data_IF_470291840932
#
_entry.id   IF_470291840932
#
_cell.length_a   1.000
_cell.length_b   1.000
_cell.length_c   1.000
_cell.angle_alpha   90.00
_cell.angle_beta   90.00
_cell.angle_gamma   90.00
#
_symmetry.space_group_name_H-M   'P 1'
#
loop_
_entity.id
_entity.type
_entity.pdbx_description
1 polymer ?
#
# COMPACT_ATOMS: atom_id res chain seq x y z
N UNK A 1 -0.77 7.03 53.54
CA UNK A 1 -0.74 8.52 53.28
C UNK A 1 -0.80 8.53 51.75
N UNK A 2 -0.69 9.68 50.75
CA UNK A 2 -0.76 9.60 49.14
C UNK A 2 0.56 10.35 48.54
N UNK A 3 0.72 9.99 47.44
CA UNK A 3 1.24 10.54 46.76
C UNK A 3 1.67 12.39 46.61
N UNK A 4 3.17 12.85 47.18
CA UNK A 4 2.75 14.15 47.40
C UNK A 4 2.59 15.02 45.74
N UNK A 5 1.72 16.10 46.20
CA UNK A 5 1.76 16.77 44.91
C UNK A 5 3.02 16.98 43.95
N UNK A 6 3.20 16.75 42.57
CA UNK A 6 4.21 16.65 41.38
C UNK A 6 4.51 15.57 41.38
N UNK A 7 4.24 14.15 42.10
CA UNK A 7 5.01 12.71 42.24
C UNK A 7 4.04 11.89 41.53
N UNK A 8 4.62 11.41 40.66
CA UNK A 8 3.91 10.67 39.63
C UNK A 8 4.56 9.02 40.30
N UNK A 9 3.48 7.68 40.34
CA UNK A 9 4.31 6.53 40.23
C UNK A 9 4.68 5.98 38.86
N UNK A 10 4.98 7.14 37.84
CA UNK A 10 5.03 6.61 36.38
C UNK A 10 5.75 7.46 35.65
N UNK A 11 7.03 8.06 36.71
CA UNK A 11 8.00 9.34 35.81
C UNK A 11 8.35 9.15 34.62
N UNK A 12 7.96 8.16 33.52
CA UNK A 12 8.39 7.97 32.07
C UNK A 12 6.84 8.12 31.35
N UNK A 13 6.05 8.44 31.65
CA UNK A 13 5.12 8.41 31.41
C UNK A 13 4.65 7.47 30.42
N UNK A 14 3.39 6.94 29.93
CA UNK A 14 2.70 5.95 28.56
C UNK A 14 3.93 5.93 27.32
N UNK A 15 4.54 5.23 27.14
CA UNK A 15 5.21 5.01 26.17
C UNK A 15 5.06 5.38 24.83
N UNK A 16 5.71 6.41 23.82
CA UNK A 16 4.88 6.93 23.37
C UNK A 16 4.95 5.73 21.60
N UNK A 17 3.98 5.83 21.24
CA UNK A 17 3.69 5.14 20.25
C UNK A 17 2.47 3.21 20.95
N UNK A 18 2.71 3.80 22.12
CA UNK A 18 1.34 1.88 22.38
C UNK A 18 -0.21 2.33 22.22
N UNK A 19 -0.64 1.42 21.27
CA UNK A 19 -1.70 1.65 20.52
C UNK A 19 -2.51 1.87 21.90
N UNK A 20 -3.83 2.54 21.66
CA UNK A 20 -4.85 3.06 22.80
C UNK A 20 -5.57 1.56 23.22
N UNK A 21 -5.92 1.76 24.84
CA UNK A 21 -6.47 0.03 25.32
C UNK A 21 -7.57 -0.66 24.54
N UNK A 22 -8.50 0.33 24.41
CA UNK A 22 -9.78 -0.24 23.54
C UNK A 22 -9.48 -0.73 22.17
N UNK A 23 -8.49 0.25 21.09
CA UNK A 23 -8.46 -0.65 19.97
C UNK A 23 -7.85 -1.20 19.92
N UNK A 24 -6.74 -1.72 21.04
CA UNK A 24 -6.16 -2.95 20.97
C UNK A 24 -6.78 -4.47 21.07
N UNK A 25 -8.38 -4.11 22.30
CA UNK A 25 -9.24 -4.88 22.27
C UNK A 25 -10.36 -5.15 21.27
N UNK A 26 -10.60 -3.97 20.38
CA UNK A 26 -11.53 -3.99 19.11
C UNK A 26 -10.03 -5.06 18.43
N UNK A 27 -9.22 -4.59 17.59
CA UNK A 27 -8.88 -5.33 16.58
C UNK A 27 -8.33 -7.25 16.83
N UNK A 28 -8.42 -7.23 18.52
CA UNK A 28 -8.28 -8.49 18.62
C UNK A 28 -9.89 -9.61 18.64
N UNK A 29 -10.67 -8.64 19.55
CA UNK A 29 -12.40 -9.06 19.16
C UNK A 29 -12.48 -9.17 17.59
N UNK A 30 -12.05 -8.59 16.72
CA UNK A 30 -12.38 -8.88 15.18
C UNK A 30 -11.76 -9.95 14.84
N UNK A 31 -10.13 -9.75 14.89
CA UNK A 31 -9.41 -11.12 14.68
C UNK A 31 -10.24 -12.59 15.30
N UNK A 32 -10.88 -12.86 16.15
CA UNK A 32 -11.52 -13.68 16.94
C UNK A 32 -12.88 -14.38 16.23
N UNK A 33 -13.30 -13.02 15.51
CA UNK A 33 -14.43 -13.25 15.26
C UNK A 33 -14.51 -13.60 13.98
N UNK A 34 -13.38 -13.01 13.33
CA UNK A 34 -12.98 -13.65 11.90
C UNK A 34 -12.33 -15.29 11.92
N UNK A 35 -11.60 -15.65 12.63
CA UNK A 35 -11.11 -16.75 13.22
C UNK A 35 -12.01 -17.80 13.11
N UNK A 36 -13.62 -17.08 14.53
CA UNK A 36 -14.22 -18.03 14.12
C UNK A 36 -15.66 -18.37 13.42
N UNK A 37 -15.79 -17.95 12.53
CA UNK A 37 -16.20 -17.65 11.13
C UNK A 37 -15.87 -17.99 10.03
N UNK A 38 -13.83 -18.80 10.13
CA UNK A 38 -13.42 -19.30 9.13
C UNK A 38 -14.30 -21.00 8.68
N UNK A 39 -14.61 -21.39 9.40
CA UNK A 39 -15.60 -22.78 8.81
C UNK A 39 -16.82 -22.47 8.62
N UNK A 40 -17.12 -21.47 8.84
CA UNK A 40 -18.78 -21.02 8.05
C UNK A 40 -18.40 -20.89 6.98
N UNK A 41 -17.39 -19.79 6.59
CA UNK A 41 -16.93 -19.20 5.14
C UNK A 41 -16.65 -20.15 4.31
N UNK A 42 -15.95 -21.31 4.77
CA UNK A 42 -15.70 -22.54 3.85
C UNK A 42 -17.00 -22.97 3.39
N UNK A 43 -17.80 -23.75 4.46
CA UNK A 43 -19.05 -23.70 4.14
C UNK A 43 -19.89 -23.45 3.14
N UNK A 44 -19.95 -22.05 3.09
CA UNK A 44 -21.02 -20.85 2.26
C UNK A 44 -20.02 -20.90 0.92
N UNK A 45 -18.99 -20.35 0.69
CA UNK A 45 -17.87 -21.10 -0.52
C UNK A 45 -17.93 -22.01 -1.06
N UNK A 46 -18.26 -22.78 -0.49
CA UNK A 46 -18.96 -24.67 -1.23
C UNK A 46 -20.29 -24.65 -1.04
N UNK A 47 -21.21 -24.29 -0.68
CA UNK A 47 -22.35 -23.66 -1.30
C UNK A 47 -22.95 -22.82 -2.30
N UNK A 48 -22.11 -21.95 -2.72
CA UNK A 48 -22.07 -20.57 -4.03
C UNK A 48 -22.09 -21.23 -5.15
N UNK A 49 -22.77 -21.03 -6.22
CA UNK A 49 -22.60 -21.47 -7.43
C UNK A 49 -21.42 -21.26 -7.61
N UNK A 50 -20.77 -21.98 -9.00
CA UNK A 50 -19.52 -22.26 -9.32
C UNK A 50 -18.50 -20.96 -10.04
N UNK A 51 -19.78 -20.26 -10.46
CA UNK A 51 -19.11 -18.75 -10.94
C UNK A 51 -19.14 -17.83 -9.94
N UNK A 52 -19.71 -17.65 -8.94
CA UNK A 52 -19.76 -16.83 -8.09
C UNK A 52 -18.66 -17.20 -6.96
N UNK A 53 -18.41 -18.45 -6.62
CA UNK A 53 -17.15 -19.02 -5.92
C UNK A 53 -15.93 -18.20 -6.48
N UNK A 54 -16.04 -18.83 -7.67
CA UNK A 54 -14.38 -18.31 -8.56
C UNK A 54 -14.13 -17.04 -8.27
N UNK A 55 -15.30 -15.91 -8.32
CA UNK A 55 -15.58 -14.67 -8.19
C UNK A 55 -15.21 -13.85 -6.76
N UNK A 56 -15.61 -14.68 -5.59
CA UNK A 56 -14.92 -14.61 -4.28
C UNK A 56 -13.50 -14.98 -4.19
N UNK A 57 -13.07 -15.81 -4.78
CA UNK A 57 -11.95 -16.77 -4.60
C UNK A 57 -10.84 -15.54 -5.26
N UNK A 58 -11.16 -15.02 -6.74
CA UNK A 58 -10.31 -13.67 -7.11
C UNK A 58 -9.96 -13.04 -6.57
N UNK A 59 -11.21 -12.52 -5.61
CA UNK A 59 -10.70 -11.34 -4.84
C UNK A 59 -9.92 -11.63 -3.55
N UNK A 60 -10.44 -12.66 -3.03
CA UNK A 60 -9.67 -13.19 -2.07
C UNK A 60 -7.90 -13.60 -2.26
N UNK A 61 -7.61 -13.76 -3.56
CA UNK A 61 -6.03 -14.08 -3.60
C UNK A 61 -5.03 -12.78 -3.62
N UNK A 62 -6.35 -11.21 -4.45
CA UNK A 62 -5.70 -10.35 -4.25
C UNK A 62 -5.05 -9.86 -3.37
N UNK A 63 -5.56 -10.19 -2.05
CA UNK A 63 -4.65 -10.24 -0.64
C UNK A 63 -3.84 -11.05 -0.09
N UNK A 64 -4.08 -12.66 -0.65
CA UNK A 64 -3.07 -13.40 -0.39
C UNK A 64 -2.09 -13.55 -1.14
N UNK A 65 -2.04 -13.65 -2.18
CA UNK A 65 -1.00 -13.25 -3.02
C UNK A 65 -0.31 -11.41 -3.44
N UNK A 66 1.15 -11.70 -3.42
CA UNK A 66 1.51 -10.29 -3.68
C UNK A 66 1.29 -10.09 -4.86
N UNK A 67 0.63 -9.51 -5.32
CA UNK A 67 0.13 -8.95 -6.45
C UNK A 67 1.22 -7.53 -7.05
N UNK A 68 2.17 -8.03 -7.86
CA UNK A 68 3.17 -7.33 -8.15
C UNK A 68 2.38 -5.95 -8.67
N UNK A 69 2.50 -4.71 -7.58
CA UNK A 69 2.25 -3.64 -8.29
C UNK A 69 2.77 -3.21 -9.50
N UNK A 70 1.95 -2.83 -10.25
CA UNK A 70 2.46 -2.08 -11.54
C UNK A 70 3.30 -1.18 -10.52
N UNK A 71 4.96 -1.33 -11.11
CA UNK A 71 5.69 -0.25 -10.87
C UNK A 71 5.49 0.85 -11.82
N UNK A 72 4.39 1.90 -11.13
CA UNK A 72 4.17 3.43 -12.07
C UNK A 72 5.97 3.07 -11.54
N UNK A 73 6.46 3.32 -12.24
CA UNK A 73 8.14 4.29 -12.12
C UNK A 73 7.37 5.65 -11.82
N UNK A 74 6.81 5.65 -10.57
CA UNK A 74 7.62 6.88 -9.69
C UNK A 74 8.86 7.07 -9.58
N UNK A 75 9.58 6.88 -11.20
CA UNK A 75 10.88 7.87 -11.18
C UNK A 75 10.62 9.14 -10.39
N UNK A 76 10.88 9.15 -9.12
CA UNK A 76 11.45 10.12 -7.90
C UNK A 76 12.27 10.93 -8.81
N UNK A 77 11.41 12.19 -9.81
CA UNK A 77 11.92 13.53 -10.47
C UNK A 77 12.11 13.95 -9.45
N UNK A 78 11.70 14.20 -7.93
CA UNK A 78 11.81 15.12 -7.23
C UNK A 78 13.14 14.73 -6.07
N UNK A 79 14.03 13.57 -6.71
CA UNK A 79 15.14 13.26 -5.79
C UNK A 79 16.28 13.58 -6.83
N UNK A 80 16.06 13.48 -7.93
CA UNK A 80 17.12 13.62 -9.19
C UNK A 80 17.54 15.41 -9.12
N UNK A 81 18.88 15.47 -9.22
CA UNK A 81 19.17 16.92 -9.09
C UNK A 81 19.26 17.32 -10.46
N UNK A 82 18.91 19.00 -10.49
CA UNK A 82 18.36 19.69 -11.67
C UNK A 82 19.59 19.37 -12.85
N UNK A 83 20.72 18.87 -12.65
CA UNK A 83 21.80 18.50 -13.76
C UNK A 83 21.44 17.20 -14.09
N UNK A 84 21.09 16.34 -13.92
CA UNK A 84 20.83 15.07 -14.03
C UNK A 84 18.89 15.15 -14.98
N UNK A 85 18.34 16.16 -14.37
CA UNK A 85 17.29 16.40 -15.02
C UNK A 85 17.54 17.10 -16.79
N UNK A 86 17.97 17.92 -16.56
CA UNK A 86 18.92 18.47 -18.33
C UNK A 86 19.60 17.58 -18.83
N UNK A 87 19.97 16.76 -18.16
CA UNK A 87 20.82 15.60 -19.16
C UNK A 87 19.48 15.21 -20.15
N UNK A 88 18.55 14.45 -19.23
CA UNK A 88 17.45 13.48 -19.46
C UNK A 88 16.55 14.21 -20.61
N UNK A 89 16.41 15.52 -20.35
CA UNK A 89 15.43 16.41 -20.96
C UNK A 89 16.63 16.93 -22.33
N UNK A 90 17.63 16.76 -22.39
CA UNK A 90 17.93 16.83 -23.56
C UNK A 90 18.59 15.70 -24.71
N UNK A 91 18.53 14.33 -24.00
CA UNK A 91 18.76 13.52 -24.42
C UNK A 91 17.21 12.92 -25.05
N UNK A 92 15.77 13.40 -24.40
CA UNK A 92 14.81 13.15 -24.92
C UNK A 92 14.48 14.13 -26.14
N UNK A 93 15.19 14.93 -26.40
CA UNK A 93 15.00 16.27 -27.43
C UNK A 93 15.40 15.87 -28.46
N UNK A 94 16.96 15.24 -27.92
CA UNK A 94 17.39 14.99 -29.34
C UNK A 94 17.09 13.85 -30.13
N UNK A 95 16.35 13.01 -29.70
CA UNK A 95 15.84 11.72 -29.91
C UNK A 95 14.42 11.99 -30.62
N UNK A 96 14.22 13.13 -30.32
CA UNK A 96 13.09 14.23 -30.81
C UNK A 96 13.21 15.03 -32.56
N UNK A 97 14.54 15.29 -32.09
CA UNK A 97 15.33 15.99 -33.84
C UNK A 97 15.11 15.27 -35.02
N UNK A 98 15.33 13.80 -34.87
CA UNK A 98 15.80 13.00 -35.51
C UNK A 98 14.56 12.52 -36.76
N UNK A 99 13.26 12.68 -35.94
CA UNK A 99 12.16 12.01 -36.70
C UNK A 99 11.41 13.33 -37.84
N UNK A 100 11.97 14.30 -37.73
CA UNK A 100 11.60 15.79 -38.29
C UNK A 100 12.42 15.96 -39.57
N UNK A 101 13.40 15.37 -39.82
CA UNK A 101 14.44 15.73 -41.07
C UNK A 101 14.00 15.43 -42.51
N UNK A 102 13.10 14.33 -42.27
CA UNK A 102 13.00 13.65 -43.64
C UNK A 102 11.71 13.76 -44.55
N UNK A 103 10.97 14.93 -44.41
CA UNK A 103 9.83 15.45 -44.89
C UNK A 103 9.38 17.14 -45.74
N UNK A 104 10.86 17.62 -46.08
CA UNK A 104 11.46 19.01 -46.83
C UNK A 104 12.49 18.67 -47.70
N UNK A 105 12.38 17.72 -48.57
CA UNK A 105 13.06 18.23 -49.64
C UNK A 105 12.17 17.18 -50.95
N UNK A 106 11.03 17.37 -51.03
CA UNK A 106 10.73 17.08 -52.90
C UNK A 106 10.05 18.08 -53.14
N UNK A 107 10.11 19.55 -54.12
CA UNK A 107 9.22 20.16 -54.81
C UNK A 107 9.82 20.77 -55.95
#
# INVERSE_FOLDING_TARGET
>A
MGLKKGQTNNARGRPKGKPNKVTMETREWVSQLIDKNRKQLEKDLKGLEPKDRWAVIEKLMQYAVPKMQSVEAKIGLNRLSDEQLNSIINELTDNLEDDNTDYITDK
#
